data_IF_546367836040
#
_entry.id   IF_546367836040
#
_cell.length_a   1.000
_cell.length_b   1.000
_cell.length_c   1.000
_cell.angle_alpha   90.00
_cell.angle_beta   90.00
_cell.angle_gamma   90.00
#
_symmetry.space_group_name_H-M   'P 1'
#
loop_
_entity.id
_entity.type
_entity.pdbx_description
1 polymer ?
#
# COMPACT_ATOMS: atom_id res chain seq x y z
N UNK A 1 18.09 18.19 -2.54
CA UNK A 1 18.45 17.90 -3.22
C UNK A 1 19.48 16.49 -2.30
N UNK A 2 19.59 15.43 -2.73
CA UNK A 2 19.94 13.96 -2.33
C UNK A 2 21.73 13.78 -2.89
N UNK A 3 22.28 14.91 -3.37
CA UNK A 3 23.40 14.53 -4.25
C UNK A 3 24.30 14.69 -3.07
N UNK A 4 25.53 13.67 -2.94
CA UNK A 4 26.50 13.48 -1.48
C UNK A 4 25.86 13.30 -0.55
N UNK A 5 24.85 13.02 -0.41
CA UNK A 5 23.58 13.03 1.10
C UNK A 5 23.58 11.26 1.57
N UNK A 6 23.94 10.76 2.30
CA UNK A 6 24.11 9.57 2.73
C UNK A 6 22.60 8.79 3.17
N UNK A 7 22.20 8.05 2.41
CA UNK A 7 21.14 6.74 2.71
C UNK A 7 20.46 7.10 4.05
N UNK A 8 19.28 7.25 3.79
CA UNK A 8 18.20 7.88 5.26
C UNK A 8 18.67 8.73 6.29
N UNK A 9 19.51 9.99 5.54
CA UNK A 9 19.71 11.36 6.24
C UNK A 9 18.76 12.36 5.44
N UNK A 10 18.75 13.34 6.19
CA UNK A 10 17.63 14.31 5.84
C UNK A 10 18.01 14.90 4.60
N UNK A 11 17.29 15.17 3.30
CA UNK A 11 17.35 15.86 2.37
C UNK A 11 18.01 17.70 2.82
N UNK A 12 18.83 17.70 1.75
CA UNK A 12 19.70 19.32 1.60
C UNK A 12 18.41 20.10 1.13
N UNK A 13 18.15 21.52 1.63
CA UNK A 13 17.61 22.56 1.03
C UNK A 13 16.11 22.47 1.29
N UNK A 14 15.54 23.25 0.78
CA UNK A 14 13.81 23.13 0.74
C UNK A 14 13.16 21.97 0.47
N UNK A 15 12.56 21.14 0.67
CA UNK A 15 11.64 19.91 -0.02
C UNK A 15 9.78 19.90 0.34
N UNK A 16 9.83 21.79 0.81
CA UNK A 16 8.21 21.57 0.96
C UNK A 16 7.72 21.33 -0.36
N UNK A 17 8.09 21.52 -1.75
CA UNK A 17 7.05 21.08 -3.04
C UNK A 17 7.50 19.30 -3.28
N UNK A 18 7.87 18.94 -2.23
CA UNK A 18 8.45 17.68 -2.67
C UNK A 18 7.53 16.53 -1.47
N UNK A 19 7.76 16.88 -0.27
CA UNK A 19 6.87 16.04 0.79
C UNK A 19 6.15 17.25 1.47
N UNK A 20 4.85 17.37 1.58
CA UNK A 20 3.99 17.78 2.37
C UNK A 20 4.58 18.74 3.54
N UNK A 21 4.15 19.95 4.27
CA UNK A 21 4.10 19.90 5.82
C UNK A 21 4.33 19.07 6.74
N UNK A 22 5.56 19.20 7.24
CA UNK A 22 5.86 18.08 8.83
C UNK A 22 5.97 16.85 8.46
N UNK A 23 6.07 16.46 6.96
CA UNK A 23 6.77 15.27 6.63
C UNK A 23 8.08 14.51 5.96
N UNK A 24 8.88 14.34 7.47
CA UNK A 24 10.45 14.26 6.96
C UNK A 24 10.86 13.76 6.05
N UNK A 25 11.45 14.36 4.96
CA UNK A 25 12.46 14.21 4.21
C UNK A 25 13.18 13.31 4.06
N UNK A 26 13.62 12.31 3.51
CA UNK A 26 14.98 11.50 3.50
C UNK A 26 15.71 11.10 2.17
N UNK A 27 17.11 10.76 1.94
CA UNK A 27 17.88 10.00 0.87
C UNK A 27 17.93 9.24 0.85
N UNK A 28 17.44 8.15 -0.26
CA UNK A 28 18.32 6.86 -0.91
C UNK A 28 18.39 6.59 -2.20
N UNK A 29 19.91 6.14 -2.39
CA UNK A 29 19.94 5.98 -3.44
C UNK A 29 20.11 7.63 -4.34
N UNK A 30 20.70 8.60 -3.92
CA UNK A 30 20.57 9.76 -4.68
C UNK A 30 18.83 10.70 -4.29
N UNK A 31 18.81 9.52 -4.14
CA UNK A 31 16.75 9.96 -4.57
C UNK A 31 15.91 10.48 -3.74
N UNK A 32 15.47 11.61 -3.17
CA UNK A 32 14.13 11.92 -2.33
C UNK A 32 13.07 10.94 -2.09
N UNK A 33 12.99 11.04 -0.91
CA UNK A 33 11.83 10.02 -0.68
C UNK A 33 11.00 11.04 0.65
N UNK A 34 9.78 10.67 0.85
CA UNK A 34 9.33 11.08 1.88
C UNK A 34 8.76 10.11 3.12
N UNK A 35 9.53 10.38 4.34
CA UNK A 35 9.30 9.32 5.46
C UNK A 35 7.88 9.10 5.90
N UNK A 36 7.19 8.03 5.68
CA UNK A 36 5.89 8.40 6.06
C UNK A 36 5.66 8.35 7.52
N UNK A 37 4.68 8.24 8.60
CA UNK A 37 4.48 8.28 9.67
C UNK A 37 3.90 6.95 10.04
N UNK A 38 3.94 6.79 11.04
CA UNK A 38 3.26 5.09 11.51
C UNK A 38 2.87 4.98 13.09
N UNK A 39 1.35 5.02 13.29
CA UNK A 39 1.20 4.68 14.72
C UNK A 39 0.06 3.99 14.99
N UNK A 40 0.01 3.82 16.57
CA UNK A 40 -0.89 2.77 16.44
C UNK A 40 -1.79 3.19 17.57
N UNK A 41 -3.09 2.70 17.44
CA UNK A 41 -4.13 3.26 17.88
C UNK A 41 -4.89 1.68 18.24
N UNK A 42 -4.78 1.26 20.03
CA UNK A 42 -5.04 0.39 20.26
C UNK A 42 -4.44 -0.69 19.80
N UNK A 43 -5.34 -1.93 19.26
CA UNK A 43 -4.69 -2.72 18.30
C UNK A 43 -4.68 -2.71 16.76
N UNK A 44 -5.20 -1.68 16.54
CA UNK A 44 -4.68 -0.79 14.88
C UNK A 44 -3.31 -0.23 14.65
N UNK A 45 -2.61 -0.93 13.40
CA UNK A 45 -1.49 0.06 13.52
C UNK A 45 -2.14 0.45 12.08
N UNK A 46 -1.65 2.18 12.33
CA UNK A 46 -1.70 2.48 11.02
C UNK A 46 -0.54 3.37 10.61
N UNK A 47 -0.54 2.90 9.11
CA UNK A 47 0.90 3.91 8.79
C UNK A 47 0.37 4.15 7.21
N UNK A 48 0.99 5.36 6.74
CA UNK A 48 0.84 6.15 5.52
C UNK A 48 2.10 5.29 4.30
N UNK A 49 1.45 5.81 2.87
CA UNK A 49 1.76 5.25 2.09
C UNK A 49 1.73 6.06 0.89
N UNK A 50 2.49 5.64 -0.12
CA UNK A 50 2.92 6.73 -1.10
C UNK A 50 3.94 7.77 -1.20
N UNK A 51 3.76 8.18 -2.41
CA UNK A 51 5.22 9.24 -2.39
C UNK A 51 5.27 10.52 -1.50
N UNK A 52 3.66 10.73 -1.15
CA UNK A 52 3.54 11.75 -0.53
C UNK A 52 2.60 11.26 0.74
N UNK A 53 2.72 10.57 1.41
CA UNK A 53 2.24 9.78 2.17
C UNK A 53 0.78 10.12 2.50
N UNK A 54 -0.19 10.36 1.08
CA UNK A 54 -1.43 10.64 1.37
C UNK A 54 -2.47 9.60 1.56
N UNK A 55 -1.47 8.30 1.58
CA UNK A 55 -2.85 6.97 1.62
C UNK A 55 -2.39 6.35 3.01
N UNK A 56 -3.61 5.99 3.47
CA UNK A 56 -3.55 5.97 4.75
C UNK A 56 -4.09 4.22 4.69
N UNK A 57 -3.17 3.00 5.46
CA UNK A 57 -3.36 2.28 5.28
C UNK A 57 -3.07 1.57 6.71
N UNK A 58 -4.63 0.17 6.92
CA UNK A 58 -4.07 -0.47 8.17
C UNK A 58 -3.61 -1.96 7.71
N UNK A 59 -3.98 -2.89 8.66
CA UNK A 59 -3.36 -4.60 8.67
C UNK A 59 -4.27 -4.98 8.16
N UNK A 60 -6.06 -4.08 8.69
CA UNK A 60 -7.00 -5.32 7.23
C UNK A 60 -7.33 -4.36 6.24
N UNK A 61 -7.07 -3.23 5.59
CA UNK A 61 -6.52 -2.85 4.53
C UNK A 61 -6.14 -3.96 3.54
N UNK A 62 -4.95 -4.19 4.20
CA UNK A 62 -4.07 -5.03 3.21
C UNK A 62 -4.29 -6.33 3.41
N UNK A 63 -4.89 -6.91 4.68
CA UNK A 63 -5.88 -8.59 4.09
C UNK A 63 -6.97 -8.30 3.19
N UNK A 64 -7.67 -7.33 2.71
CA UNK A 64 -8.89 -7.04 2.55
C UNK A 64 -8.20 -7.02 0.85
N UNK A 65 -7.41 -6.30 0.46
CA UNK A 65 -6.91 -6.20 -0.72
C UNK A 65 -6.36 -7.58 -1.34
N UNK A 66 -5.54 -8.00 -0.61
CA UNK A 66 -4.74 -9.39 -0.88
C UNK A 66 -6.20 -10.68 -1.15
N UNK A 67 -7.29 -10.67 -0.05
CA UNK A 67 -7.84 -12.06 -0.30
C UNK A 67 -9.11 -12.05 -1.28
N UNK A 68 -9.75 -10.53 -1.47
CA UNK A 68 -10.89 -10.11 -1.59
C UNK A 68 -10.68 -10.65 -3.54
N UNK A 69 -9.61 -10.27 -4.33
CA UNK A 69 -9.89 -10.91 -5.35
C UNK A 69 -8.92 -12.63 -5.47
N UNK A 70 -8.84 -13.04 -4.50
CA UNK A 70 -8.44 -14.73 -4.85
C UNK A 70 -10.30 -15.09 -4.27
N UNK A 71 -11.25 -14.84 -2.86
CA UNK A 71 -11.96 -15.27 -2.88
C UNK A 71 -13.55 -14.94 -4.31
N UNK A 72 -12.97 -13.73 -4.71
CA UNK A 72 -14.22 -13.57 -5.82
C UNK A 72 -13.65 -14.88 -6.99
N UNK A 73 -12.30 -15.30 -7.58
CA UNK A 73 -11.87 -16.23 -8.40
C UNK A 73 -12.63 -17.62 -7.97
N UNK A 74 -12.77 -17.69 -6.52
CA UNK A 74 -12.98 -19.02 -5.90
C UNK A 74 -14.69 -18.98 -6.61
N UNK A 75 -15.28 -18.21 -5.80
CA UNK A 75 -16.26 -18.03 -5.92
C UNK A 75 -16.89 -18.24 -7.46
N UNK A 76 -16.30 -17.57 -8.73
CA UNK A 76 -16.49 -17.34 -10.09
C UNK A 76 -16.10 -19.14 -10.60
N UNK A 77 -15.26 -19.40 -10.34
CA UNK A 77 -15.08 -20.99 -10.65
C UNK A 77 -15.98 -21.94 -9.96
N UNK A 78 -16.36 -21.94 -8.92
CA UNK A 78 -17.84 -22.56 -8.24
C UNK A 78 -19.16 -22.67 -8.83
N UNK A 79 -19.30 -21.27 -9.06
CA UNK A 79 -20.81 -20.94 -9.96
C UNK A 79 -20.51 -21.63 -11.24
N UNK A 80 -19.49 -21.34 -12.16
CA UNK A 80 -19.08 -21.92 -13.22
C UNK A 80 -19.36 -23.54 -13.14
N UNK A 81 -18.89 -24.07 -12.70
CA UNK A 81 -18.75 -25.52 -12.58
C UNK A 81 -19.76 -25.93 -12.18
N UNK A 82 -20.20 -25.72 -10.91
CA UNK A 82 -21.65 -26.02 -10.69
C UNK A 82 -22.90 -25.88 -11.67
N UNK A 83 -23.19 -24.70 -13.05
CA UNK A 83 -24.10 -24.58 -13.95
C UNK A 83 -23.59 -25.67 -14.81
N UNK A 84 -22.33 -25.85 -15.05
CA UNK A 84 -21.60 -26.92 -15.77
C UNK A 84 -22.46 -28.55 -15.48
N UNK A 85 -21.89 -29.08 -14.14
CA UNK A 85 -22.59 -30.07 -13.87
C UNK A 85 -24.33 -30.12 -13.92
N UNK A 86 -25.00 -28.73 -13.51
CA UNK A 86 -26.53 -29.09 -13.43
C UNK A 86 -26.71 -29.17 -15.16
N UNK A 87 -26.19 -28.87 -16.04
CA UNK A 87 -26.54 -28.48 -17.57
C UNK A 87 -25.97 -30.26 -17.67
N UNK A 88 -24.37 -30.62 -17.47
CA UNK A 88 -24.58 -32.19 -17.80
C UNK A 88 -25.76 -33.02 -17.14
N UNK A 89 -26.09 -33.17 -16.35
CA UNK A 89 -27.26 -33.94 -15.60
C UNK A 89 -28.74 -33.63 -16.05
N UNK A 90 -29.08 -32.81 -16.90
CA UNK A 90 -30.01 -32.25 -17.35
C UNK A 90 -30.13 -32.72 -18.99
N UNK A 91 -29.01 -33.21 -19.84
CA UNK A 91 -28.94 -34.00 -21.13
C UNK A 91 -28.64 -35.26 -20.96
#
# INVERSE_FOLDING_TARGET
>A
TCSGVVDFEACLGNTDKFCPENIPCQCKDGEPFCRCDYYRTGWKEYWYMGPKCNHLWNTLDFILVATLPAVALVIIVVVVLSVYFLKMIKA
#
